data_IF_042880878603
#
_entry.id   IF_042880878603
#
_cell.length_a   1.000
_cell.length_b   1.000
_cell.length_c   1.000
_cell.angle_alpha   90.00
_cell.angle_beta   90.00
_cell.angle_gamma   90.00
#
_symmetry.space_group_name_H-M   'P 1'
#
loop_
_entity.id
_entity.type
_entity.pdbx_description
1 polymer ?
#
# COMPACT_ATOMS: atom_id res chain seq x y z
N UNK A 1 -0.88 -11.99 2.59
CA UNK A 1 -1.77 -12.43 1.75
C UNK A 1 -1.46 -12.36 0.43
N UNK A 2 -1.52 -13.36 -0.56
CA UNK A 2 -1.50 -13.77 -2.00
C UNK A 2 -2.38 -13.75 -2.72
N UNK A 3 -2.86 -12.84 -3.41
CA UNK A 3 -4.46 -13.33 -4.76
C UNK A 3 -4.10 -14.07 -5.90
N UNK A 4 -4.81 -13.53 -6.60
CA UNK A 4 -4.46 -14.38 -8.23
C UNK A 4 -3.08 -13.94 -9.24
N UNK A 5 -2.58 -14.88 -9.61
CA UNK A 5 -1.59 -14.53 -10.55
C UNK A 5 -0.42 -13.53 -9.79
N UNK A 6 0.40 -14.81 -8.76
CA UNK A 6 1.28 -14.50 -7.76
C UNK A 6 2.53 -14.19 -8.13
N UNK A 7 2.52 -14.06 -9.63
CA UNK A 7 4.38 -14.90 -10.44
C UNK A 7 5.05 -13.73 -10.03
N UNK A 8 4.76 -12.35 -10.79
CA UNK A 8 5.38 -11.43 -10.77
C UNK A 8 5.71 -10.84 -8.80
N UNK A 9 4.70 -10.82 -7.81
CA UNK A 9 4.85 -10.86 -6.81
C UNK A 9 5.92 -12.02 -6.00
N UNK A 10 5.95 -13.22 -6.34
CA UNK A 10 6.76 -14.07 -6.28
C UNK A 10 8.11 -14.05 -6.54
N UNK A 11 8.54 -13.05 -7.44
CA UNK A 11 9.39 -12.89 -8.31
C UNK A 11 10.12 -11.64 -7.53
N UNK A 12 9.40 -10.86 -6.96
CA UNK A 12 10.12 -9.80 -6.34
C UNK A 12 10.35 -10.05 -5.06
N UNK A 13 9.40 -10.67 -4.55
CA UNK A 13 9.24 -11.14 -3.12
C UNK A 13 11.16 -12.03 -2.92
N UNK A 14 10.85 -12.99 -3.29
CA UNK A 14 11.72 -14.07 -3.56
C UNK A 14 11.61 -14.98 -2.06
N UNK A 15 13.26 -15.43 -1.35
CA UNK A 15 13.10 -15.65 0.06
C UNK A 15 12.91 -14.44 1.09
N UNK A 16 13.14 -13.03 0.68
CA UNK A 16 12.32 -12.55 1.67
C UNK A 16 14.14 -11.93 2.15
N UNK A 17 15.55 -12.21 1.59
CA UNK A 17 16.57 -12.02 2.12
C UNK A 17 17.07 -10.64 1.88
N UNK A 18 16.74 -10.20 0.73
CA UNK A 18 16.94 -8.67 0.35
C UNK A 18 16.39 -7.51 0.89
N UNK A 19 15.35 -7.80 1.74
CA UNK A 19 14.27 -6.98 2.54
C UNK A 19 15.04 -7.15 3.84
N UNK A 20 16.21 -7.89 4.04
CA UNK A 20 17.24 -7.78 5.13
C UNK A 20 16.17 -8.47 6.46
N UNK A 21 15.18 -9.38 6.69
CA UNK A 21 14.54 -9.92 7.05
C UNK A 21 15.37 -11.55 8.08
N UNK A 22 15.76 -10.87 9.09
CA UNK A 22 16.19 -11.89 10.14
C UNK A 22 14.79 -12.94 10.37
N UNK A 23 15.33 -14.17 10.29
CA UNK A 23 15.08 -15.93 10.40
C UNK A 23 14.74 -15.93 11.97
N UNK A 24 15.46 -15.21 12.65
CA UNK A 24 15.60 -15.41 13.84
C UNK A 24 14.31 -15.03 14.59
N UNK A 25 13.98 -13.40 14.18
CA UNK A 25 13.54 -12.31 14.98
C UNK A 25 11.90 -12.52 13.99
N UNK A 26 11.57 -13.05 12.79
CA UNK A 26 10.81 -12.95 12.33
C UNK A 26 11.52 -13.53 10.74
N UNK A 27 9.68 -14.09 9.98
CA UNK A 27 10.17 -14.38 8.66
C UNK A 27 9.66 -14.18 7.46
N UNK A 28 9.65 -13.79 6.65
CA UNK A 28 8.50 -13.91 5.47
C UNK A 28 7.36 -14.97 4.71
N UNK A 29 6.50 -14.99 5.35
CA UNK A 29 5.31 -15.74 5.17
C UNK A 29 4.19 -15.54 4.00
N UNK A 30 4.57 -16.22 2.67
CA UNK A 30 3.54 -16.56 1.81
C UNK A 30 2.37 -16.99 1.87
N UNK A 31 0.83 -16.40 2.32
CA UNK A 31 -0.03 -16.96 2.71
C UNK A 31 -0.50 -16.79 1.33
N UNK A 32 -1.21 -18.44 0.85
CA UNK A 32 -2.71 -18.03 -0.41
C UNK A 32 -3.51 -18.54 -0.08
N UNK A 33 -4.60 -17.68 -0.69
CA UNK A 33 -5.89 -17.91 -0.89
C UNK A 33 -6.54 -19.44 -1.06
N UNK A 34 -7.21 -20.05 -0.72
CA UNK A 34 -8.04 -21.52 -0.89
C UNK A 34 -8.37 -21.35 -2.70
N UNK A 35 -8.37 -22.24 -3.11
CA UNK A 35 -8.48 -21.84 -4.98
C UNK A 35 -9.89 -20.97 -5.48
N UNK A 36 -9.59 -19.48 -5.89
CA UNK A 36 -10.84 -19.17 -6.05
C UNK A 36 -11.65 -19.51 -7.15
N UNK A 37 -11.22 -20.53 -7.85
CA UNK A 37 -12.05 -21.27 -8.63
C UNK A 37 -13.63 -21.30 -8.84
N UNK A 38 -14.08 -21.90 -7.16
CA UNK A 38 -15.18 -22.31 -6.50
C UNK A 38 -16.01 -21.09 -5.74
N UNK A 39 -15.53 -19.61 -5.95
CA UNK A 39 -15.92 -19.16 -5.07
C UNK A 39 -16.30 -17.50 -6.11
N UNK A 40 -17.71 -17.72 -6.16
CA UNK A 40 -18.04 -16.07 -6.56
C UNK A 40 -17.84 -15.47 -5.60
N UNK A 41 -17.43 -15.22 -4.81
CA UNK A 41 -16.91 -14.28 -3.69
C UNK A 41 -15.60 -14.01 -2.69
N UNK A 42 -15.24 -14.00 -3.72
CA UNK A 42 -13.41 -13.91 -2.81
C UNK A 42 -12.82 -12.63 -2.70
N UNK A 43 -12.92 -12.45 -1.39
CA UNK A 43 -12.75 -11.50 -0.37
C UNK A 43 -11.52 -11.43 0.82
N UNK A 44 -10.44 -10.59 1.72
CA UNK A 44 -9.87 -10.86 2.07
C UNK A 44 -10.28 -11.09 3.40
N UNK A 45 -11.37 -11.28 4.38
CA UNK A 45 -11.75 -12.49 5.34
C UNK A 45 -11.57 -13.87 4.87
N UNK A 46 -11.92 -14.22 3.64
CA UNK A 46 -12.02 -15.67 3.21
C UNK A 46 -10.13 -16.02 3.33
N UNK A 47 -9.37 -15.05 2.52
CA UNK A 47 -8.16 -15.01 2.41
C UNK A 47 -7.45 -15.47 3.68
N UNK A 48 -8.13 -14.82 5.08
CA UNK A 48 -7.52 -14.99 6.46
C UNK A 48 -8.18 -16.11 7.16
N UNK A 49 -9.47 -16.09 6.50
CA UNK A 49 -9.75 -17.82 7.11
C UNK A 49 -9.22 -18.94 6.53
N UNK A 50 -8.80 -19.11 5.56
CA UNK A 50 -8.32 -20.48 5.18
C UNK A 50 -6.71 -20.52 5.41
N UNK A 51 -6.56 -19.07 6.23
CA UNK A 51 -4.90 -19.43 6.74
C UNK A 51 -5.06 -18.83 8.04
N UNK A 52 -5.93 -19.06 9.25
CA UNK A 52 -6.21 -18.70 10.40
C UNK A 52 -5.25 -19.23 11.09
N UNK A 53 -5.15 -20.22 11.01
CA UNK A 53 -4.46 -21.52 11.66
C UNK A 53 -2.72 -20.48 12.16
N UNK A 54 -1.99 -19.96 11.08
CA UNK A 54 -0.91 -19.35 11.08
C UNK A 54 -1.11 -17.75 11.72
N UNK A 55 -2.32 -17.24 11.87
CA UNK A 55 -2.83 -16.01 12.70
C UNK A 55 -2.87 -16.21 14.01
N UNK A 56 -3.59 -17.60 14.29
CA UNK A 56 -3.39 -18.37 16.03
C UNK A 56 -2.39 -18.96 16.45
N UNK A 57 -1.65 -19.49 15.49
CA UNK A 57 -0.49 -19.90 16.20
C UNK A 57 0.78 -18.53 16.82
N UNK A 58 0.49 -17.64 16.18
CA UNK A 58 1.32 -16.64 16.05
C UNK A 58 1.45 -16.27 17.59
N UNK A 59 2.70 -15.52 18.36
CA UNK A 59 2.87 -15.58 19.83
C UNK A 59 3.48 -13.98 19.86
N UNK A 60 2.58 -13.40 18.96
CA UNK A 60 2.54 -12.02 18.78
C UNK A 60 0.84 -11.31 19.33
N UNK A 61 1.45 -10.22 20.25
CA UNK A 61 -0.14 -9.77 20.83
C UNK A 61 -1.02 -8.85 20.16
N UNK A 62 -0.22 -8.43 19.14
CA UNK A 62 -0.71 -7.31 18.08
C UNK A 62 -0.39 -8.04 16.60
N UNK A 63 -2.21 -7.31 15.75
CA UNK A 63 -1.60 -7.58 14.35
C UNK A 63 -1.60 -5.83 13.19
N UNK A 64 -0.98 -5.56 12.69
CA UNK A 64 -0.82 -4.96 11.77
C UNK A 64 -1.37 -5.39 10.46
N UNK A 65 -2.77 -5.19 9.89
CA UNK A 65 -3.13 -5.44 8.42
C UNK A 65 -2.94 -4.21 7.14
N UNK A 66 -2.13 -4.14 6.42
CA UNK A 66 -1.66 -2.96 5.71
C UNK A 66 -2.18 -3.63 4.00
N UNK A 67 -2.89 -2.65 3.28
CA UNK A 67 -3.12 -2.45 1.70
C UNK A 67 -2.07 -2.43 1.06
N UNK A 68 -1.29 -3.46 0.32
CA UNK A 68 -0.67 -3.43 -0.64
C UNK A 68 -0.67 -1.80 -1.65
N UNK A 69 -2.13 -1.35 -1.91
CA UNK A 69 -2.20 -0.50 -3.08
C UNK A 69 -2.00 0.92 -2.98
N UNK A 70 -1.23 1.23 -1.55
CA UNK A 70 -1.00 2.45 -0.31
C UNK A 70 0.47 2.55 -0.62
N UNK A 71 1.15 3.57 -1.06
CA UNK A 71 2.35 4.07 -1.03
C UNK A 71 2.80 5.19 -0.16
N UNK A 72 3.62 4.64 0.73
CA UNK A 72 3.53 5.69 1.97
C UNK A 72 4.51 4.94 2.97
N UNK A 73 5.42 5.79 3.77
CA UNK A 73 6.71 4.92 4.60
C UNK A 73 5.93 5.34 6.01
N UNK A 74 5.82 4.13 7.22
CA UNK A 74 5.37 4.71 8.15
C UNK A 74 6.08 3.75 9.41
N UNK A 75 6.49 3.87 10.32
CA UNK A 75 7.20 3.53 11.26
C UNK A 75 6.04 2.67 11.88
N UNK A 76 5.70 1.14 11.67
CA UNK A 76 5.29 0.08 12.24
C UNK A 76 5.43 0.25 14.22
N UNK A 77 6.59 0.38 14.49
CA UNK A 77 6.56 0.50 16.16
C UNK A 77 6.02 1.74 16.82
N UNK A 78 6.32 2.96 15.86
CA UNK A 78 5.29 4.16 16.81
C UNK A 78 3.96 3.84 16.72
N UNK A 79 3.34 3.74 15.04
CA UNK A 79 2.02 3.48 14.76
C UNK A 79 1.32 2.45 16.10
N UNK A 80 2.18 1.13 16.61
CA UNK A 80 1.58 0.68 17.64
C UNK A 80 1.84 0.91 18.87
N UNK A 81 3.11 1.89 19.37
CA UNK A 81 2.93 2.41 20.72
C UNK A 81 1.82 3.22 20.85
N UNK A 82 1.33 4.20 19.31
CA UNK A 82 0.50 5.11 19.48
C UNK A 82 -0.98 4.14 20.04
N UNK A 83 -1.01 3.18 19.35
CA UNK A 83 -2.15 2.36 19.10
C UNK A 83 -2.48 1.89 20.80
N UNK A 84 -1.18 1.35 21.93
CA UNK A 84 -1.67 0.86 23.06
C UNK A 84 -1.53 1.81 23.70
N UNK A 85 -0.52 3.50 23.91
CA UNK A 85 -1.04 4.23 24.84
C UNK A 85 -2.54 4.75 24.21
N UNK A 86 -3.12 5.01 23.47
CA UNK A 86 -4.39 5.33 23.20
C UNK A 86 -6.01 4.23 24.07
N UNK A 87 -5.05 2.98 24.30
CA UNK A 87 -6.20 2.44 24.44
C UNK A 87 -7.55 2.01 24.17
N UNK A 88 -6.79 2.23 22.33
CA UNK A 88 -8.56 1.85 21.59
C UNK A 88 -8.45 0.34 21.75
N UNK A 89 -9.85 0.26 20.92
CA UNK A 89 -9.68 -1.54 20.45
C UNK A 89 -9.06 -1.87 18.84
N UNK A 90 -8.94 -0.43 17.99
CA UNK A 90 -8.25 -0.56 16.45
C UNK A 90 -8.28 0.70 16.64
N UNK A 91 -6.72 1.11 15.54
CA UNK A 91 -6.52 2.35 15.28
C UNK A 91 -6.73 1.67 13.52
N UNK A 92 -6.98 3.08 13.00
CA UNK A 92 -6.85 2.75 11.76
C UNK A 92 -5.68 4.64 11.18
N UNK A 93 -4.64 4.52 9.85
CA UNK A 93 -3.95 5.23 10.08
C UNK A 93 -4.88 5.49 8.51
N UNK A 94 -5.05 6.83 8.76
CA UNK A 94 -5.32 7.95 7.11
C UNK A 94 -4.36 8.92 6.76
N UNK A 95 -4.59 9.72 5.97
CA UNK A 95 -3.59 10.89 5.08
C UNK A 95 -4.67 12.15 5.01
N UNK A 96 -4.13 12.92 5.21
CA UNK A 96 -5.44 14.16 5.23
C UNK A 96 -4.72 14.96 4.48
N UNK A 97 -5.68 14.88 3.37
CA UNK A 97 -5.57 15.65 1.80
C UNK A 97 -6.28 16.87 1.62
N UNK A 98 -5.87 17.80 0.60
CA UNK A 98 -6.71 19.30 0.51
C UNK A 98 -6.82 19.35 -0.73
N UNK A 99 -6.88 17.54 -1.50
CA UNK A 99 -7.26 17.63 -3.32
C UNK A 99 -8.00 16.12 -3.65
N UNK A 100 -8.66 16.00 -2.43
CA UNK A 100 -9.86 14.49 -2.84
C UNK A 100 -10.51 15.13 -3.67
N UNK A 101 -11.36 16.12 -4.43
CA UNK A 101 -11.62 16.26 -5.73
C UNK A 101 -11.19 15.90 -6.87
N UNK A 102 -10.13 15.79 -6.79
CA UNK A 102 -9.11 15.52 -7.98
C UNK A 102 -8.51 13.90 -7.80
N UNK A 103 -8.31 13.93 -6.67
CA UNK A 103 -6.83 12.78 -6.33
C UNK A 103 -7.90 11.69 -5.29
N UNK A 104 -7.38 10.55 -5.68
CA UNK A 104 -8.06 9.31 -4.19
C UNK A 104 -9.52 8.76 -4.96
N UNK A 105 -9.86 9.24 -5.78
CA UNK A 105 -11.26 9.07 -5.92
C UNK A 105 -11.75 7.64 -5.58
N UNK A 106 -10.75 6.50 -6.29
CA UNK A 106 -11.13 5.20 -6.09
C UNK A 106 -10.99 4.87 -4.14
N UNK A 107 -9.93 5.58 -3.82
CA UNK A 107 -10.26 5.31 -1.82
C UNK A 107 -10.97 5.73 -1.19
N UNK A 108 -11.48 5.22 0.06
CA UNK A 108 -12.24 5.57 0.95
C UNK A 108 -11.42 6.22 1.78
N UNK A 109 -12.42 7.54 2.29
CA UNK A 109 -12.50 8.19 3.19
C UNK A 109 -12.87 7.62 5.03
N UNK A 110 -12.01 8.50 6.11
CA UNK A 110 -12.40 8.38 7.08
C UNK A 110 -13.46 9.60 7.42
N UNK A 111 -14.85 9.51 8.65
CA UNK A 111 -15.53 10.68 9.31
C UNK A 111 -14.86 10.53 10.78
N UNK A 112 -14.21 11.86 11.13
CA UNK A 112 -13.57 11.80 11.96
C UNK A 112 -14.75 12.70 13.45
N UNK A 113 -14.48 12.03 14.36
CA UNK A 113 -15.27 13.10 15.35
C UNK A 113 -13.75 14.31 16.19
N UNK A 114 -14.55 15.12 17.12
CA UNK A 114 -13.23 15.85 17.43
C UNK A 114 -12.00 14.84 18.25
N UNK A 115 -12.31 14.25 18.43
CA UNK A 115 -11.10 13.05 19.55
C UNK A 115 -10.84 12.04 18.17
N UNK A 116 -11.16 12.16 17.25
CA UNK A 116 -10.46 11.45 16.48
C UNK A 116 -10.69 9.62 16.31
N UNK A 117 -11.88 9.73 16.94
CA UNK A 117 -12.83 8.76 17.04
C UNK A 117 -13.30 8.18 15.23
N UNK A 118 -13.47 7.19 15.33
CA UNK A 118 -13.67 6.88 13.80
C UNK A 118 -15.31 6.53 13.88
N UNK A 119 -16.05 7.33 12.75
CA UNK A 119 -17.69 7.51 12.72
C UNK A 119 -17.83 6.47 11.75
N UNK A 120 -17.16 6.74 10.68
CA UNK A 120 -17.44 5.63 9.65
C UNK A 120 -16.66 5.82 8.32
N UNK A 121 -16.41 4.74 8.06
CA UNK A 121 -15.50 4.40 6.42
C UNK A 121 -16.37 4.24 5.39
N UNK A 122 -16.12 5.58 4.61
CA UNK A 122 -17.08 6.10 3.17
C UNK A 122 -16.10 6.23 1.97
N UNK A 123 -16.39 6.01 0.76
CA UNK A 123 -15.90 6.35 -0.78
C UNK A 123 -16.01 7.26 -1.10
N UNK A 124 -14.80 8.04 -1.14
CA UNK A 124 -14.20 9.14 -1.93
C UNK A 124 -15.06 9.48 -2.95
N UNK A 125 -15.98 10.24 -3.32
CA UNK A 125 -16.95 10.76 -3.89
C UNK A 125 -16.76 12.05 -4.71
N UNK A 126 -15.55 12.72 -4.60
CA UNK A 126 -15.08 13.96 -4.76
C UNK A 126 -16.06 15.34 -4.33
N UNK A 127 -16.64 14.79 -3.54
CA UNK A 127 -17.37 15.75 -3.38
C UNK A 127 -16.82 17.42 -2.45
N UNK A 128 -15.82 16.91 -1.55
CA UNK A 128 -15.24 17.79 -0.68
C UNK A 128 -13.73 17.81 -1.35
N UNK A 129 -12.98 19.22 -0.73
CA UNK A 129 -11.64 19.47 -1.10
C UNK A 129 -10.66 18.57 -0.15
N UNK A 130 -11.21 18.67 1.32
CA UNK A 130 -10.51 18.26 2.76
C UNK A 130 -11.03 16.65 2.83
N UNK A 131 -10.56 15.53 2.97
CA UNK A 131 -10.76 14.44 3.08
C UNK A 131 -9.69 14.13 4.14
N UNK A 132 -9.63 12.98 4.64
CA UNK A 132 -8.98 12.20 5.33
C UNK A 132 -9.31 10.71 4.95
N UNK A 133 -8.30 10.53 3.85
CA UNK A 133 -8.00 8.98 3.38
C UNK A 133 -7.38 7.66 3.90
N UNK A 134 -8.44 7.08 3.88
CA UNK A 134 -7.98 5.60 4.74
C UNK A 134 -6.53 5.12 3.90
N UNK A 135 -5.30 4.84 4.65
CA UNK A 135 -4.18 3.99 4.63
C UNK A 135 -4.58 2.80 3.99
N UNK A 136 -5.93 2.22 4.66
CA UNK A 136 -5.91 0.95 3.79
C UNK A 136 -4.83 0.14 5.47
N UNK A 137 -4.84 0.80 6.53
CA UNK A 137 -3.80 -0.25 7.47
C UNK A 137 -5.02 0.40 9.10
N UNK A 138 -4.64 -1.09 9.71
CA UNK A 138 -5.05 -1.41 10.83
C UNK A 138 -4.40 -2.00 11.53
N UNK A 139 -4.86 -1.86 12.75
CA UNK A 139 -3.74 -1.91 14.31
C UNK A 139 -4.92 -2.66 15.18
N UNK A 140 -4.70 -3.57 15.82
CA UNK A 140 -5.21 -4.39 16.87
C UNK A 140 -4.89 -5.20 17.36
N UNK A 141 -5.80 -5.84 18.91
CA UNK A 141 -4.92 -6.96 18.82
C UNK A 141 -5.15 -8.54 18.39
N UNK A 142 -4.57 -8.81 18.31
CA UNK A 142 -4.45 -10.43 17.10
C UNK A 142 -6.01 -11.14 17.54
N UNK A 143 -6.34 -11.33 18.89
CA UNK A 143 -7.63 -11.75 19.66
C UNK A 143 -8.57 -11.54 18.70
N UNK A 144 -8.94 -9.89 19.26
CA UNK A 144 -10.04 -8.94 18.21
C UNK A 144 -9.94 -9.61 16.99
N UNK A 145 -8.74 -9.20 16.23
CA UNK A 145 -8.72 -10.12 14.47
C UNK A 145 -9.02 -10.80 14.12
N UNK A 146 -9.09 -12.39 14.65
CA UNK A 146 -9.54 -13.44 14.87
C UNK A 146 -10.96 -13.43 15.19
N UNK A 147 -11.46 -13.13 16.44
CA UNK A 147 -13.08 -12.51 16.40
C UNK A 147 -13.81 -12.39 15.58
N UNK A 148 -13.09 -11.54 14.97
CA UNK A 148 -13.57 -10.45 14.18
C UNK A 148 -14.13 -11.48 12.49
N UNK A 149 -13.04 -11.63 12.36
CA UNK A 149 -12.74 -12.78 10.78
C UNK A 149 -13.67 -13.46 10.77
N UNK A 150 -13.54 -14.42 12.16
CA UNK A 150 -14.52 -15.67 12.10
C UNK A 150 -15.98 -15.05 12.13
N UNK A 151 -16.45 -14.03 13.01
CA UNK A 151 -17.61 -13.65 13.01
C UNK A 151 -18.28 -12.91 11.97
N UNK A 152 -17.51 -12.06 10.79
CA UNK A 152 -17.50 -11.64 9.52
C UNK A 152 -18.34 -12.81 9.10
N UNK A 153 -16.82 -13.82 8.60
CA UNK A 153 -17.09 -14.97 7.82
C UNK A 153 -18.23 -16.24 8.12
N UNK A 154 -18.93 -15.99 9.39
CA UNK A 154 -20.35 -16.80 9.48
C UNK A 154 -21.50 -16.06 9.01
N UNK A 155 -21.22 -14.83 9.35
CA UNK A 155 -22.03 -13.44 8.81
C UNK A 155 -23.03 -13.85 7.38
N UNK A 156 -21.54 -13.52 6.64
CA UNK A 156 -21.97 -13.38 5.40
C UNK A 156 -20.77 -13.55 4.37
N UNK A 157 -20.49 -14.27 2.89
CA UNK A 157 -19.20 -14.32 2.66
C UNK A 157 -19.10 -13.16 1.53
N UNK A 158 -20.13 -11.77 1.60
CA UNK A 158 -20.17 -10.28 1.26
C UNK A 158 -18.87 -9.41 1.96
N UNK A 159 -19.08 -9.59 3.22
CA UNK A 159 -17.93 -8.75 4.16
C UNK A 159 -16.55 -9.00 3.77
N UNK A 160 -15.69 -7.50 3.45
CA UNK A 160 -14.36 -7.09 3.92
C UNK A 160 -14.19 -6.56 4.95
N UNK A 161 -12.80 -7.20 5.77
CA UNK A 161 -12.30 -6.42 6.66
C UNK A 161 -12.96 -5.25 7.36
N UNK A 162 -12.39 -4.54 6.22
CA UNK A 162 -13.16 -2.65 5.86
C UNK A 162 -15.15 -2.86 6.42
N UNK A 163 -15.69 -3.42 5.52
CA UNK A 163 -17.03 -3.11 5.93
C UNK A 163 -17.27 -3.94 6.96
N UNK A 164 -16.89 -4.96 7.80
CA UNK A 164 -16.79 -5.02 9.12
C UNK A 164 -16.53 -4.30 10.05
N UNK A 165 -15.01 -3.66 9.78
CA UNK A 165 -14.78 -2.87 11.21
C UNK A 165 -15.77 -1.52 11.19
N UNK A 166 -15.92 -0.72 9.36
CA UNK A 166 -17.64 -0.02 9.59
C UNK A 166 -18.47 -0.40 10.17
N UNK A 167 -18.97 -1.54 10.00
CA UNK A 167 -20.26 -1.69 11.47
C UNK A 167 -19.91 -1.87 12.86
N UNK A 168 -18.83 -2.11 13.23
CA UNK A 168 -18.45 -1.96 14.43
C UNK A 168 -17.86 -0.55 15.18
N UNK A 169 -17.86 0.68 13.95
CA UNK A 169 -17.69 1.92 14.90
C UNK A 169 -18.71 2.57 15.92
N UNK A 170 -19.93 2.11 15.99
CA UNK A 170 -21.12 2.09 17.10
C UNK A 170 -20.55 1.35 18.39
N UNK A 171 -19.70 0.49 17.87
CA UNK A 171 -19.42 -0.65 19.00
C UNK A 171 -18.53 -0.89 19.79
N UNK A 172 -17.18 -0.47 18.96
CA UNK A 172 -15.67 -0.63 19.12
C UNK A 172 -15.38 1.09 19.59
N UNK A 173 -14.38 0.83 20.55
CA UNK A 173 -13.42 2.68 20.59
C UNK A 173 -12.49 2.69 19.11
N UNK A 174 -12.89 2.71 17.66
CA UNK A 174 -11.87 3.09 16.70
C UNK A 174 -11.36 3.97 16.39
N UNK A 175 -10.27 4.78 16.38
CA UNK A 175 -9.83 5.76 16.73
C UNK A 175 -8.73 6.08 14.85
N UNK A 176 -8.42 7.28 14.43
CA UNK A 176 -7.79 7.53 13.39
C UNK A 176 -6.19 8.29 14.06
N UNK A 177 -5.26 7.72 13.29
CA UNK A 177 -3.66 8.18 13.74
C UNK A 177 -3.32 8.90 12.10
N UNK A 178 -3.12 9.90 12.35
CA UNK A 178 -2.80 10.85 10.81
C UNK A 178 -1.39 10.33 10.28
N UNK A 179 -1.09 9.88 9.23
CA UNK A 179 -0.10 9.47 8.64
C UNK A 179 0.57 10.89 8.28
N UNK A 180 2.06 11.09 8.31
CA UNK A 180 2.57 12.28 7.87
C UNK A 180 3.76 11.75 6.88
N UNK A 181 3.67 12.97 5.28
CA UNK A 181 5.32 12.69 4.59
C UNK A 181 4.34 11.85 3.03
N UNK A 182 4.89 11.57 2.62
CA UNK A 182 4.27 11.20 1.13
C UNK A 182 3.16 10.36 0.88
N UNK A 183 2.10 10.57 0.61
CA UNK A 183 0.99 9.58 0.34
C UNK A 183 1.07 9.33 -1.32
N UNK A 184 0.69 8.58 -1.91
CA UNK A 184 0.20 7.70 -2.83
C UNK A 184 -1.11 6.76 -2.79
N UNK A 185 -1.68 6.24 -3.43
CA UNK A 185 -1.93 5.44 -4.40
C UNK A 185 -2.31 4.47 -5.40
N UNK A 186 -2.36 3.43 -5.43
CA UNK A 186 -2.32 2.52 -7.03
C UNK A 186 -3.96 1.76 -6.98
N UNK A 187 -4.69 2.03 -6.68
CA UNK A 187 -6.06 1.57 -7.45
C UNK A 187 -6.54 1.56 -8.86
N UNK A 188 -6.19 2.30 -9.56
CA UNK A 188 -6.51 2.12 -11.08
C UNK A 188 -5.24 2.72 -11.77
N UNK A 189 -6.15 2.52 -13.38
CA UNK A 189 -4.64 3.32 -13.82
C UNK A 189 -4.11 4.67 -14.13
N UNK A 190 -5.02 5.29 -13.84
CA UNK A 190 -5.01 6.73 -13.62
C UNK A 190 -4.45 7.05 -12.47
N UNK A 191 -4.73 6.02 -10.99
CA UNK A 191 -4.09 6.51 -10.32
C UNK A 191 -1.99 5.93 -10.47
N UNK A 192 -2.08 5.27 -10.81
CA UNK A 192 -0.68 4.78 -10.78
C UNK A 192 -0.15 5.42 -12.11
N UNK A 193 -0.78 6.00 -13.07
CA UNK A 193 0.33 7.30 -13.85
C UNK A 193 0.62 8.01 -12.87
N UNK A 194 -0.36 9.02 -11.84
CA UNK A 194 -0.48 10.41 -11.59
C UNK A 194 0.47 10.29 -10.61
N UNK A 195 0.77 8.93 -9.90
CA UNK A 195 1.78 8.78 -8.74
C UNK A 195 3.13 8.55 -9.21
N UNK A 196 3.01 7.67 -10.32
CA UNK A 196 4.70 7.20 -11.27
C UNK A 196 5.01 9.14 -11.47
N UNK A 197 4.21 9.94 -12.47
CA UNK A 197 4.73 11.13 -12.15
C UNK A 197 4.83 12.44 -11.49
N UNK A 198 4.30 11.99 -10.53
CA UNK A 198 4.88 12.98 -9.01
C UNK A 198 5.98 12.52 -8.78
N UNK A 199 6.82 11.75 -9.25
CA UNK A 199 7.91 11.09 -8.87
C UNK A 199 9.26 11.83 -9.57
N UNK A 200 8.96 12.25 -11.27
CA UNK A 200 9.50 13.18 -11.80
C UNK A 200 10.01 14.61 -10.66
N UNK A 201 9.28 15.27 -10.31
CA UNK A 201 8.96 15.93 -8.98
C UNK A 201 10.82 15.75 -7.98
N UNK A 202 11.68 16.42 -7.87
CA UNK A 202 13.05 15.62 -7.04
C UNK A 202 12.37 16.27 -5.81
N UNK A 203 11.74 17.04 -5.40
CA UNK A 203 11.31 17.10 -3.91
C UNK A 203 10.74 16.29 -3.36
N UNK A 204 9.77 15.98 -4.74
CA UNK A 204 8.91 14.09 -3.99
C UNK A 204 9.00 13.30 -3.98
N UNK A 205 9.82 12.82 -5.19
CA UNK A 205 11.15 11.45 -5.37
C UNK A 205 11.74 11.44 -3.70
N UNK A 206 12.73 12.90 -3.43
CA UNK A 206 13.49 12.68 -1.98
C UNK A 206 12.62 12.36 -0.72
N UNK A 207 11.30 12.71 -0.58
CA UNK A 207 10.19 12.84 0.42
C UNK A 207 10.00 11.31 0.70
N UNK A 208 10.19 10.46 -0.15
CA UNK A 208 10.01 8.77 -0.73
C UNK A 208 11.10 8.35 -0.50
N UNK A 209 11.65 8.12 -0.98
CA UNK A 209 13.20 7.58 -1.26
C UNK A 209 14.33 8.04 -0.53
N UNK A 210 14.15 8.15 0.88
CA UNK A 210 15.03 8.79 2.08
C UNK A 210 15.96 7.71 1.96
N UNK A 211 17.58 8.19 1.48
CA UNK A 211 18.95 7.31 1.89
C UNK A 211 18.78 6.69 3.49
N UNK A 212 18.63 7.07 4.57
CA UNK A 212 18.36 7.19 5.85
C UNK A 212 17.64 6.01 5.94
N UNK A 213 16.17 5.74 5.57
CA UNK A 213 14.84 5.16 5.15
C UNK A 213 15.04 4.67 3.67
N UNK A 214 15.78 3.45 3.64
CA UNK A 214 15.55 3.21 2.16
C UNK A 214 14.35 2.10 1.68
N UNK A 215 13.37 2.39 0.38
CA UNK A 215 12.78 1.24 0.48
C UNK A 215 13.30 0.19 -0.63
N UNK A 216 13.30 -1.17 0.51
CA UNK A 216 14.07 -2.19 -0.60
C UNK A 216 13.05 -3.04 -1.69
N UNK A 217 13.64 -3.14 -2.90
CA UNK A 217 13.03 -3.57 -3.89
C UNK A 217 13.77 -4.78 -4.24
N UNK A 218 13.40 -5.67 -5.26
CA UNK A 218 13.91 -6.52 -6.16
C UNK A 218 15.55 -6.01 -6.68
N UNK A 219 16.51 -6.45 -6.65
CA UNK A 219 17.46 -5.65 -7.24
C UNK A 219 18.06 -6.33 -8.56
N UNK A 220 18.52 -6.23 -10.16
CA UNK A 220 18.62 -6.22 -10.82
C UNK A 220 19.91 -5.57 -11.12
N UNK A 221 20.61 -6.27 -11.81
CA UNK A 221 22.05 -6.44 -12.32
C UNK A 221 21.84 -5.96 -13.88
N UNK A 222 21.27 -5.02 -14.44
CA UNK A 222 21.05 -4.05 -15.04
C UNK A 222 22.50 -3.15 -15.43
N UNK A 223 23.02 -3.29 -16.33
CA UNK A 223 24.09 -2.02 -16.84
C UNK A 223 23.40 -0.49 -16.52
N UNK A 224 24.37 0.17 -16.16
CA UNK A 224 23.92 2.23 -16.50
C UNK A 224 23.60 2.44 -17.68
N UNK A 225 22.44 3.18 -17.95
CA UNK A 225 21.71 3.98 -18.82
C UNK A 225 22.44 4.60 -19.56
N UNK A 226 23.13 4.45 -20.91
CA UNK A 226 23.35 4.95 -21.99
C UNK A 226 23.02 6.27 -22.69
N UNK A 227 23.96 7.01 -22.65
CA UNK A 227 23.49 8.61 -23.79
C UNK A 227 24.34 8.92 -24.35
N UNK A 228 23.95 8.56 -25.51
CA UNK A 228 24.63 8.44 -26.75
C UNK A 228 24.47 9.44 -27.72
N UNK A 229 24.85 10.18 -29.21
CA UNK A 229 24.99 11.37 -29.54
C UNK A 229 23.77 11.64 -30.10
N UNK A 230 22.98 13.08 -29.66
CA UNK A 230 21.67 13.31 -30.11
C UNK A 230 20.65 12.88 -28.96
N UNK A 231 20.92 12.21 -27.46
CA UNK A 231 20.07 12.34 -26.80
C UNK A 231 19.52 13.46 -26.27
N UNK A 232 18.82 13.82 -25.86
CA UNK A 232 18.34 15.35 -25.21
C UNK A 232 16.96 14.36 -24.19
N UNK A 233 17.33 14.56 -22.92
CA UNK A 233 16.68 14.26 -21.85
C UNK A 233 16.27 15.61 -21.03
N UNK A 234 15.01 15.37 -20.32
CA UNK A 234 14.48 16.89 -19.50
C UNK A 234 13.37 16.29 -18.79
N UNK A 235 13.02 16.85 -17.39
CA UNK A 235 12.39 16.54 -16.82
C UNK A 235 12.12 15.01 -16.89
N UNK A 236 12.86 14.13 -16.67
CA UNK A 236 12.30 12.41 -16.71
C UNK A 236 13.10 11.61 -16.00
N UNK A 237 12.39 10.55 -15.51
CA UNK A 237 13.20 9.65 -14.95
C UNK A 237 13.10 8.30 -15.69
N UNK A 238 14.67 7.93 -15.58
CA UNK A 238 15.11 6.81 -16.37
C UNK A 238 15.43 5.68 -15.80
N UNK A 239 15.22 4.84 -16.10
CA UNK A 239 16.06 3.51 -15.24
C UNK A 239 16.80 2.31 -15.54
N UNK A 240 17.61 1.96 -15.28
CA UNK A 240 19.20 1.62 -15.81
C UNK A 240 18.73 0.75 -16.92
N UNK A 241 19.66 0.31 -17.82
CA UNK A 241 19.90 -0.89 -19.13
C UNK A 241 19.16 -0.08 -20.38
N UNK A 242 18.77 1.07 -20.47
CA UNK A 242 18.23 2.13 -21.27
C UNK A 242 19.17 2.41 -22.20
N UNK A 243 19.23 2.52 -23.67
CA UNK A 243 20.41 3.23 -24.78
C UNK A 243 19.13 4.08 -25.14
N UNK A 244 19.94 5.78 -25.07
CA UNK A 244 18.81 6.85 -25.68
C UNK A 244 20.06 8.07 -26.60
N UNK A 245 19.37 7.69 -27.83
CA UNK A 245 19.63 8.55 -28.71
C UNK A 245 18.95 10.26 -29.23
N UNK A 246 17.62 9.88 -28.85
CA UNK A 246 16.30 10.90 -29.09
C UNK A 246 16.11 11.84 -28.23
N UNK A 247 15.01 12.01 -27.79
CA UNK A 247 14.53 13.43 -27.28
C UNK A 247 13.67 12.40 -26.09
N UNK A 248 13.86 12.71 -24.97
CA UNK A 248 12.78 12.65 -24.10
C UNK A 248 12.67 13.78 -23.00
N UNK A 249 10.57 13.96 -23.08
CA UNK A 249 10.85 14.94 -22.21
C UNK A 249 9.83 14.52 -20.82
N UNK A 250 9.85 15.25 -20.19
CA UNK A 250 8.38 15.09 -19.08
C UNK A 250 7.82 13.22 -19.29
N UNK A 251 8.78 12.80 -18.74
CA UNK A 251 8.59 10.60 -18.94
C UNK A 251 9.13 10.28 -18.07
N UNK A 252 8.74 8.72 -18.07
CA UNK A 252 9.15 7.69 -17.21
C UNK A 252 9.48 6.44 -17.83
N UNK A 253 10.77 6.07 -18.09
CA UNK A 253 11.02 5.06 -18.81
C UNK A 253 11.68 4.03 -17.89
N UNK A 254 10.93 3.15 -18.19
CA UNK A 254 11.01 1.44 -17.71
C UNK A 254 12.52 0.99 -17.96
N UNK A 255 13.39 -0.08 -17.62
CA UNK A 255 14.59 -0.35 -17.55
C UNK A 255 14.64 -1.20 -19.33
N UNK A 256 15.62 -1.10 -19.82
CA UNK A 256 15.89 -1.84 -21.23
C UNK A 256 15.40 -0.81 -22.03
N UNK A 257 14.49 0.22 -22.15
CA UNK A 257 14.38 1.08 -23.10
C UNK A 257 15.63 1.21 -24.29
N UNK A 258 15.02 1.32 -25.34
CA UNK A 258 15.60 1.99 -26.40
C UNK A 258 14.86 3.02 -27.32
N UNK A 259 16.01 4.18 -27.22
CA UNK A 259 15.24 5.25 -27.91
C UNK A 259 16.26 5.46 -28.69
N UNK A 260 15.48 5.55 -30.33
CA UNK A 260 16.61 5.62 -31.07
C UNK A 260 16.30 6.92 -31.67
N UNK A 261 17.78 7.48 -32.82
CA UNK A 261 17.99 8.88 -32.94
C UNK A 261 16.40 9.38 -33.97
N UNK A 262 16.21 10.63 -33.23
CA UNK A 262 14.82 11.36 -34.10
C UNK A 262 13.83 10.72 -33.29
N UNK A 263 13.60 9.91 -32.57
CA UNK A 263 12.50 9.17 -31.60
C UNK A 263 12.20 10.47 -30.63
N UNK A 264 11.07 11.16 -30.44
CA UNK A 264 10.68 12.14 -29.43
C UNK A 264 9.28 11.54 -28.51
N UNK A 265 9.93 11.22 -27.27
CA UNK A 265 8.97 10.98 -25.72
C UNK A 265 8.73 12.02 -24.94
N UNK A 266 7.73 11.81 -24.51
CA UNK A 266 6.22 13.30 -23.91
C UNK A 266 5.29 12.74 -22.84
#
# INVERSE_FOLDING_TARGET
FVKTNPRSLLEHLGTGRQYNINSKRGRLHLLFAADELDSLYSNDISAYMDNIEVIENSCHDYVIVASSCMIFKQDCKELLDQHIESGADITLLYHSTDNAKEQFLTCQTLELNRQKGVLSITPNRGTAKNRQIFAGTYVMRRDLFIDMIKKAHNTSAMYSLMDWVNLMCNELDIRGVAHRGYFGSITDFKSYYDTSMSLIDLKTARSLFDPDWPIYTRTSDSCPTQYLEGADVKASVISNGCRIEGTIDHSILSRGCIIKKGAVVK
#
